data_IF_984210302779
#
_entry.id   IF_984210302779
#
_cell.length_a   1.000
_cell.length_b   1.000
_cell.length_c   1.000
_cell.angle_alpha   90.00
_cell.angle_beta   90.00
_cell.angle_gamma   90.00
#
_symmetry.space_group_name_H-M   'P 1'
#
loop_
_entity.id
_entity.type
_entity.pdbx_description
1 polymer ?
#
# COMPACT_ATOMS: atom_id res chain seq x y z
N UNK A 1 6.48 2.67 -20.11
CA UNK A 1 6.97 1.81 -19.06
C UNK A 1 6.63 0.09 -19.02
N UNK A 2 7.82 -0.39 -18.61
CA UNK A 2 7.10 -2.18 -18.65
C UNK A 2 6.25 -2.46 -17.19
N UNK A 3 5.25 -2.51 -16.75
CA UNK A 3 4.91 -2.91 -15.82
C UNK A 3 5.00 -4.09 -15.00
N UNK A 4 5.93 -3.95 -13.91
CA UNK A 4 6.93 -5.24 -13.38
C UNK A 4 6.15 -6.17 -12.38
N UNK A 5 6.14 -7.43 -12.40
CA UNK A 5 5.41 -8.02 -11.37
C UNK A 5 6.46 -8.20 -10.56
N UNK A 6 6.85 -6.86 -9.47
CA UNK A 6 7.84 -7.53 -8.69
C UNK A 6 7.56 -8.01 -7.14
N UNK A 7 5.95 -8.14 -7.12
CA UNK A 7 5.62 -9.32 -5.83
C UNK A 7 4.86 -10.08 -6.22
N UNK A 8 5.16 -11.84 -6.29
CA UNK A 8 4.78 -12.54 -6.26
C UNK A 8 3.92 -13.29 -5.20
N UNK A 9 3.04 -14.12 -4.74
CA UNK A 9 2.72 -14.81 -3.47
C UNK A 9 4.29 -15.38 -2.78
N UNK A 10 4.63 -16.00 -3.63
CA UNK A 10 6.12 -16.84 -2.66
C UNK A 10 7.10 -15.66 -2.59
N UNK A 11 7.64 -14.62 -3.23
CA UNK A 11 8.19 -13.85 -3.17
C UNK A 11 7.96 -12.22 -2.57
N UNK A 12 7.06 -11.77 -1.98
CA UNK A 12 6.34 -10.69 -1.10
C UNK A 12 7.14 -10.76 -0.03
N UNK A 13 7.26 -11.06 0.42
CA UNK A 13 8.01 -11.19 2.30
C UNK A 13 9.71 -11.08 1.85
N UNK A 14 10.05 -11.68 0.93
CA UNK A 14 11.56 -11.37 1.08
C UNK A 14 11.87 -10.43 0.61
N UNK A 15 11.09 -9.68 -0.61
CA UNK A 15 11.20 -8.96 -1.59
C UNK A 15 10.91 -7.39 -0.29
N UNK A 16 9.73 -7.62 0.27
CA UNK A 16 9.28 -6.57 1.59
C UNK A 16 10.62 -6.72 2.47
N UNK A 17 11.04 -7.29 3.03
CA UNK A 17 11.88 -7.03 3.65
C UNK A 17 13.77 -6.79 3.16
N UNK A 18 13.59 -7.14 1.89
CA UNK A 18 15.11 -6.71 1.41
C UNK A 18 14.82 -4.75 0.95
N UNK A 19 13.53 -4.34 0.78
CA UNK A 19 13.15 -2.97 0.69
C UNK A 19 13.23 -2.38 1.99
N UNK A 20 12.97 -2.94 3.10
CA UNK A 20 13.22 -2.09 4.11
C UNK A 20 14.56 -2.32 4.58
N UNK A 21 15.45 -3.59 4.30
CA UNK A 21 16.76 -3.25 4.27
C UNK A 21 17.47 -1.78 3.78
N UNK A 22 16.83 -1.48 2.57
CA UNK A 22 17.62 -0.55 1.64
C UNK A 22 17.38 0.96 2.30
N UNK A 23 16.53 0.67 3.18
CA UNK A 23 15.88 2.16 3.48
C UNK A 23 16.16 2.53 4.97
N UNK A 24 16.45 1.02 5.79
CA UNK A 24 17.18 1.17 6.70
C UNK A 24 17.93 2.16 7.50
N UNK A 25 19.09 3.26 7.01
CA UNK A 25 19.95 4.46 7.02
C UNK A 25 18.83 5.71 7.41
N UNK A 26 17.46 5.87 6.52
CA UNK A 26 16.95 7.15 6.94
C UNK A 26 15.66 6.07 8.47
N UNK A 27 15.71 5.60 8.98
CA UNK A 27 15.02 5.69 9.76
C UNK A 27 15.96 6.20 10.79
N UNK A 28 17.19 6.12 11.04
CA UNK A 28 17.97 6.57 11.67
C UNK A 28 17.40 7.96 12.83
N UNK A 29 17.04 8.49 11.61
CA UNK A 29 16.21 9.83 12.34
C UNK A 29 15.21 9.86 13.28
N UNK A 30 14.34 8.51 13.28
CA UNK A 30 12.99 8.52 13.86
C UNK A 30 13.28 7.27 14.41
N UNK A 31 14.65 6.66 14.74
CA UNK A 31 14.92 5.69 15.93
C UNK A 31 14.20 5.56 17.22
N UNK A 32 13.60 7.32 17.78
CA UNK A 32 12.77 6.94 19.31
C UNK A 32 11.25 6.59 18.47
N UNK A 33 10.94 6.91 17.44
CA UNK A 33 9.20 6.47 17.27
C UNK A 33 8.86 5.16 17.91
N UNK A 34 8.18 5.01 18.75
CA UNK A 34 7.73 3.98 19.38
C UNK A 34 6.12 3.97 18.47
N UNK A 35 5.97 2.91 17.95
CA UNK A 35 4.84 2.57 17.65
C UNK A 35 3.54 2.05 18.60
N UNK A 36 2.78 2.42 18.48
CA UNK A 36 1.45 2.76 19.68
C UNK A 36 0.01 2.51 18.77
N UNK A 37 -0.23 1.10 18.98
CA UNK A 37 -1.42 0.69 18.15
C UNK A 37 -2.64 1.15 18.80
N UNK A 38 -3.01 1.30 19.91
CA UNK A 38 -4.21 2.68 20.46
C UNK A 38 -4.60 3.92 19.87
N UNK A 39 -3.30 4.59 19.42
CA UNK A 39 -3.00 5.96 18.64
C UNK A 39 -3.15 5.81 17.63
N UNK A 40 -2.80 4.53 16.66
CA UNK A 40 -2.81 4.65 15.44
C UNK A 40 -3.91 4.52 14.46
N UNK A 41 -4.13 5.11 13.46
CA UNK A 41 -4.78 4.78 11.79
C UNK A 41 -4.36 4.02 10.98
N UNK A 42 -5.24 3.73 10.27
CA UNK A 42 -5.27 2.63 8.86
C UNK A 42 -5.26 3.79 7.47
N UNK A 43 -4.39 3.97 6.74
CA UNK A 43 -4.43 4.65 5.45
C UNK A 43 -4.30 3.61 4.61
N UNK A 44 -4.95 3.55 3.85
CA UNK A 44 -5.29 2.64 3.08
C UNK A 44 -5.23 3.85 1.20
N UNK A 45 -4.15 3.43 0.70
CA UNK A 45 -3.87 4.10 -0.26
C UNK A 45 -4.55 3.93 -1.60
N UNK A 46 -5.45 4.47 -2.38
CA UNK A 46 -5.79 3.85 -3.87
C UNK A 46 -6.22 2.97 -3.97
N UNK A 47 -6.13 2.04 -3.38
CA UNK A 47 -7.03 0.68 -3.85
C UNK A 47 -8.09 0.06 -4.45
N UNK A 48 -8.16 1.29 -5.67
CA UNK A 48 -9.19 1.00 -6.53
C UNK A 48 -9.11 0.72 -7.60
N UNK A 49 -9.99 0.29 -8.20
CA UNK A 49 -10.57 -0.85 -9.60
C UNK A 49 -9.75 -0.52 -10.83
N UNK A 50 -9.43 0.98 -10.77
CA UNK A 50 -8.34 1.15 -11.56
C UNK A 50 -7.08 1.11 -11.37
N UNK A 51 -6.36 0.40 -10.16
CA UNK A 51 -5.12 -0.04 -10.52
C UNK A 51 -5.29 -1.65 -10.10
N UNK A 52 -5.98 -2.31 -9.86
CA UNK A 52 -6.22 -3.72 -9.72
C UNK A 52 -6.84 -4.68 -10.60
N UNK A 53 -7.58 -3.70 -11.21
CA UNK A 53 -8.44 -4.55 -12.73
C UNK A 53 -7.52 -5.02 -14.13
N UNK A 54 -7.27 -5.88 -14.05
CA UNK A 54 -6.15 -6.54 -15.62
C UNK A 54 -6.31 -5.44 -16.43
N UNK A 55 -7.68 -5.12 -16.94
CA UNK A 55 -8.05 -4.88 -18.04
C UNK A 55 -7.82 -2.70 -17.91
N UNK A 56 -7.24 -2.85 -16.81
CA UNK A 56 -7.29 -1.14 -16.38
C UNK A 56 -5.76 -0.93 -17.76
N UNK A 57 -5.92 0.46 -17.99
CA UNK A 57 -4.75 0.74 -18.51
C UNK A 57 -3.32 1.17 -17.35
N UNK A 58 -3.80 2.01 -15.73
CA UNK A 58 -3.08 1.79 -15.03
C UNK A 58 -2.97 0.77 -14.11
N UNK A 59 -3.94 -0.64 -14.58
CA UNK A 59 -3.30 -1.92 -13.55
C UNK A 59 -1.80 -1.95 -13.02
N UNK A 60 -1.62 -2.57 -11.49
CA UNK A 60 -0.46 -2.65 -11.03
C UNK A 60 -0.10 -4.42 -10.41
N UNK A 61 0.36 -5.05 -11.59
CA UNK A 61 0.38 -6.91 -11.34
C UNK A 61 0.49 -6.92 -10.21
N UNK A 62 1.44 -6.24 -9.25
CA UNK A 62 1.59 -7.15 -8.10
C UNK A 62 0.62 -6.56 -6.88
N UNK A 63 -0.23 -5.52 -7.41
CA UNK A 63 -1.52 -5.11 -6.56
C UNK A 63 -2.53 -6.43 -6.09
N UNK A 64 -2.86 -7.24 -6.59
CA UNK A 64 -3.36 -8.70 -6.56
C UNK A 64 -2.58 -8.91 -4.88
N UNK A 65 -1.60 -8.98 -4.74
CA UNK A 65 -0.73 -10.36 -4.35
C UNK A 65 -0.60 -9.27 -3.04
N UNK A 66 -0.81 -8.31 -2.98
CA UNK A 66 -0.85 -7.11 -1.23
C UNK A 66 -2.26 -6.96 -0.64
N UNK A 67 -3.23 -7.49 -1.29
CA UNK A 67 -4.88 -7.56 -1.38
C UNK A 67 -4.72 -8.43 0.17
N UNK A 68 -4.54 -9.66 0.50
CA UNK A 68 -4.87 -10.64 2.08
C UNK A 68 -3.91 -9.50 3.06
N UNK A 69 -3.17 -8.98 2.81
CA UNK A 69 -2.30 -8.72 4.00
C UNK A 69 -3.51 -7.12 4.35
N UNK A 70 -3.86 -6.51 3.21
CA UNK A 70 -4.83 -5.18 3.67
C UNK A 70 -5.52 -5.62 4.00
N UNK A 71 -6.40 -6.75 3.73
CA UNK A 71 -7.70 -7.04 4.39
C UNK A 71 -8.11 -7.47 5.78
N UNK A 72 -6.43 -8.03 6.00
CA UNK A 72 -5.95 -8.34 7.54
C UNK A 72 -5.83 -7.08 8.17
N UNK A 73 -5.02 -6.03 8.21
CA UNK A 73 -4.96 -5.25 8.76
C UNK A 73 -6.27 -4.08 9.10
N UNK A 74 -6.91 -4.29 7.90
CA UNK A 74 -8.02 -3.42 8.00
C UNK A 74 -8.91 -4.15 9.22
N UNK A 75 -9.30 -5.69 8.73
CA UNK A 75 -9.72 -6.27 10.11
C UNK A 75 -9.50 -6.46 11.29
N UNK A 76 -8.78 -5.54 11.74
CA UNK A 76 -7.84 -5.67 12.98
C UNK A 76 -7.60 -4.13 13.28
N UNK A 77 -7.86 -2.86 12.69
CA UNK A 77 -7.96 -1.86 12.95
C UNK A 77 -9.50 -2.09 13.09
N UNK A 78 -10.70 -2.59 12.60
CA UNK A 78 -12.11 -2.36 12.28
C UNK A 78 -12.39 -3.00 14.19
N UNK A 79 -11.49 -4.31 14.24
CA UNK A 79 -11.93 -4.74 15.57
C UNK A 79 -11.55 -4.15 16.52
N UNK A 80 -10.78 -3.26 16.63
CA UNK A 80 -10.65 -2.53 17.41
C UNK A 80 -10.60 -0.60 17.74
N UNK A 81 -11.98 -0.80 17.18
CA UNK A 81 -12.33 0.53 17.08
C UNK A 81 -11.10 1.67 16.31
N UNK A 82 -10.71 1.01 15.57
CA UNK A 82 -9.30 2.25 14.72
C UNK A 82 -9.78 3.20 14.16
N UNK A 83 -9.43 3.81 14.22
CA UNK A 83 -9.79 4.69 12.22
C UNK A 83 -8.94 4.08 11.05
N UNK A 84 -10.03 3.38 9.86
CA UNK A 84 -9.62 2.83 8.51
C UNK A 84 -10.12 4.61 7.50
N UNK A 85 -9.16 4.59 7.04
CA UNK A 85 -9.45 6.07 5.75
C UNK A 85 -9.04 4.80 4.66
N UNK A 86 -9.82 5.44 3.56
CA UNK A 86 -9.23 4.54 2.31
C UNK A 86 -9.32 6.31 1.06
N UNK A 87 -8.39 6.10 0.51
CA UNK A 87 -8.07 7.22 -0.25
C UNK A 87 -8.37 6.86 -1.91
N UNK A 88 -8.91 7.85 -2.71
CA UNK A 88 -8.90 7.40 -4.33
C UNK A 88 -8.46 8.81 -4.61
N UNK A 89 -7.83 8.17 -6.12
CA UNK A 89 -7.16 9.03 -6.98
C UNK A 89 -7.72 9.01 -8.20
N UNK A 90 -8.62 10.44 -8.24
CA UNK A 90 -9.57 10.94 -9.21
C UNK A 90 -9.26 12.17 -10.03
N UNK A 91 -9.17 12.05 -11.53
CA UNK A 91 -8.67 13.30 -12.50
C UNK A 91 -10.21 13.88 -13.00
N UNK A 92 -10.52 14.97 -12.85
CA UNK A 92 -11.10 15.75 -13.73
C UNK A 92 -10.30 15.54 -15.34
N UNK A 93 -11.21 15.79 -16.51
CA UNK A 93 -10.44 16.37 -17.74
C UNK A 93 -9.40 17.90 -17.72
N UNK A 94 -9.82 18.20 -16.68
CA UNK A 94 -8.69 19.64 -16.33
C UNK A 94 -7.27 19.45 -15.59
N UNK A 95 -7.41 18.24 -14.97
CA UNK A 95 -5.67 17.55 -14.17
C UNK A 95 -5.98 16.62 -15.15
N UNK A 96 -6.45 16.20 -15.72
CA UNK A 96 -5.84 14.46 -16.48
C UNK A 96 -4.64 14.61 -17.56
N UNK A 97 -3.52 14.16 -16.79
CA UNK A 97 -2.44 13.85 -17.42
C UNK A 97 -1.41 15.10 -16.98
N UNK A 98 -1.57 15.49 -15.62
CA UNK A 98 -0.68 15.60 -14.49
C UNK A 98 -0.97 14.71 -13.64
N UNK A 99 0.92 14.75 -13.39
CA UNK A 99 1.22 13.31 -11.84
C UNK A 99 1.21 14.36 -10.74
#
# INVERSE_FOLDING_TARGET
MQKELYFAPETIHAKAQSMLASVSEFRRRHENIRFHPNRAALLVLDMQDYFLGPDSHAFVPSAPVILPGIQSLVKVFAAYDRPVIFTRHINTPEDAGMM
#
